data_IF_453747371070
#
_entry.id   IF_453747371070
#
_cell.length_a   1.000
_cell.length_b   1.000
_cell.length_c   1.000
_cell.angle_alpha   90.00
_cell.angle_beta   90.00
_cell.angle_gamma   90.00
#
_symmetry.space_group_name_H-M   'P 1'
#
loop_
_entity.id
_entity.type
_entity.pdbx_description
1 polymer ?
#
# COMPACT_ATOMS: atom_id res chain seq x y z
N UNK A 1 3.08 -21.17 21.69
CA UNK A 1 2.16 -20.85 20.49
C UNK A 1 1.45 -19.71 21.15
N UNK A 2 1.41 -18.78 20.35
CA UNK A 2 -0.01 -17.79 20.00
C UNK A 2 -1.14 -18.31 20.41
N UNK A 3 -2.54 -17.88 20.75
CA UNK A 3 -3.47 -18.55 21.11
C UNK A 3 -4.16 -18.05 19.60
N UNK A 4 -4.98 -19.19 19.26
CA UNK A 4 -5.42 -19.16 17.93
C UNK A 4 -6.91 -18.35 17.55
N UNK A 5 -6.70 -16.93 17.91
CA UNK A 5 -7.96 -16.14 18.07
C UNK A 5 -9.02 -16.34 17.00
N UNK A 6 -8.41 -16.93 15.46
CA UNK A 6 -9.61 -16.95 14.80
C UNK A 6 -10.15 -18.25 14.69
N UNK A 7 -9.46 -19.35 15.28
CA UNK A 7 -10.68 -20.12 15.23
C UNK A 7 -11.41 -20.29 16.54
N UNK A 8 -11.15 -19.81 17.49
CA UNK A 8 -12.02 -19.52 18.18
C UNK A 8 -12.88 -18.95 18.25
N UNK A 9 -12.78 -17.44 17.29
CA UNK A 9 -14.10 -17.18 17.09
C UNK A 9 -14.84 -17.67 15.90
N UNK A 10 -14.36 -18.34 15.54
CA UNK A 10 -15.25 -19.19 14.37
C UNK A 10 -15.82 -20.51 14.57
N UNK A 11 -15.51 -20.88 16.01
CA UNK A 11 -16.60 -21.93 17.31
C UNK A 11 -17.33 -21.03 17.78
N UNK A 12 -17.62 -19.89 18.11
CA UNK A 12 -18.49 -18.81 18.34
C UNK A 12 -17.42 -18.55 19.94
N UNK A 13 -16.92 -18.66 20.22
CA UNK A 13 -16.12 -18.76 21.41
C UNK A 13 -15.58 -17.05 21.95
N UNK A 14 -16.38 -16.64 22.64
CA UNK A 14 -15.54 -15.33 23.80
C UNK A 14 -14.36 -14.56 23.66
N UNK A 15 -13.56 -14.10 22.92
CA UNK A 15 -12.18 -13.94 23.61
C UNK A 15 -11.43 -12.56 24.03
N UNK A 16 -11.27 -12.82 25.59
CA UNK A 16 -10.66 -11.46 26.03
C UNK A 16 -8.96 -11.69 25.80
N UNK A 17 -8.56 -10.38 25.13
CA UNK A 17 -7.23 -9.99 25.84
C UNK A 17 -6.70 -9.02 25.94
N UNK A 18 -6.41 -9.14 27.04
CA UNK A 18 -5.71 -8.65 28.38
C UNK A 18 -4.20 -7.88 27.94
N UNK A 19 -4.57 -6.56 28.03
CA UNK A 19 -3.42 -5.15 28.07
C UNK A 19 -2.84 -4.62 29.49
N UNK A 20 -2.11 -4.15 29.10
CA UNK A 20 -1.50 -3.26 29.88
C UNK A 20 -2.53 -1.71 29.87
N UNK A 21 -2.89 -1.49 29.51
CA UNK A 21 -3.41 0.03 29.02
C UNK A 21 -5.38 -0.48 29.13
N UNK A 22 -5.68 -1.58 28.65
CA UNK A 22 -6.85 -2.25 28.49
C UNK A 22 -7.28 -3.69 27.79
N UNK A 23 -8.46 -3.87 28.54
CA UNK A 23 -8.70 -5.08 27.93
C UNK A 23 -10.07 -4.77 26.84
N UNK A 24 -9.71 -5.72 26.27
CA UNK A 24 -10.28 -6.06 24.71
C UNK A 24 -11.32 -7.58 24.28
N UNK A 25 -12.32 -6.92 24.33
CA UNK A 25 -13.36 -8.12 23.81
C UNK A 25 -12.78 -8.20 21.95
N UNK A 26 -13.01 -9.16 21.39
CA UNK A 26 -13.16 -9.84 20.31
C UNK A 26 -14.33 -9.86 19.48
N UNK A 27 -14.52 -9.04 18.63
CA UNK A 27 -16.25 -9.31 18.01
C UNK A 27 -16.01 -10.27 16.87
N UNK A 28 -15.34 -9.58 16.06
CA UNK A 28 -15.47 -10.78 15.16
C UNK A 28 -14.06 -10.93 13.93
N UNK A 29 -13.74 -11.75 13.70
CA UNK A 29 -12.66 -11.55 12.42
C UNK A 29 -13.10 -10.72 11.00
N UNK A 30 -11.98 -9.97 10.56
CA UNK A 30 -11.98 -9.73 9.41
C UNK A 30 -11.04 -10.06 8.48
N UNK A 31 -9.94 -10.48 8.62
CA UNK A 31 -9.10 -11.28 7.96
C UNK A 31 -8.99 -12.20 9.18
N UNK A 32 -8.12 -13.35 8.78
CA UNK A 32 -7.44 -14.46 9.07
C UNK A 32 -6.55 -13.77 10.35
N UNK A 33 -6.06 -12.79 10.32
CA UNK A 33 -5.13 -12.23 11.47
C UNK A 33 -5.52 -10.94 11.88
N UNK A 34 -6.49 -10.51 11.43
CA UNK A 34 -7.33 -8.94 11.84
C UNK A 34 -8.39 -9.02 12.37
N UNK A 35 -8.76 -8.60 13.43
CA UNK A 35 -10.54 -8.86 14.43
C UNK A 35 -10.73 -7.22 14.66
N UNK A 36 -12.42 -6.84 14.32
CA UNK A 36 -12.42 -6.31 15.01
C UNK A 36 -12.91 -6.33 16.54
N UNK A 37 -12.46 -5.39 17.44
CA UNK A 37 -12.69 -5.35 18.95
C UNK A 37 -13.68 -4.45 19.35
N UNK A 38 -13.33 -4.22 21.01
CA UNK A 38 -13.94 -3.06 21.55
C UNK A 38 -13.22 -2.77 22.57
N UNK A 39 -13.17 -2.11 23.38
CA UNK A 39 -12.74 -1.83 24.75
C UNK A 39 -13.44 -2.16 25.68
N UNK A 40 -13.25 -3.25 26.91
CA UNK A 40 -13.96 -4.19 27.35
C UNK A 40 -14.54 -2.75 28.67
N UNK A 41 -15.93 -2.93 28.65
CA UNK A 41 -16.90 -1.96 29.59
C UNK A 41 -16.73 -0.53 29.09
N UNK A 42 -16.59 -0.71 27.67
CA UNK A 42 -16.79 0.61 26.49
C UNK A 42 -17.36 0.40 25.15
N UNK A 43 -18.09 1.13 24.31
CA UNK A 43 -18.63 0.90 22.94
C UNK A 43 -17.33 1.29 22.39
N UNK A 44 -16.11 1.78 22.77
CA UNK A 44 -14.85 2.27 21.55
C UNK A 44 -14.32 1.06 21.05
N UNK A 45 -14.57 0.92 19.52
CA UNK A 45 -14.27 -0.10 18.89
C UNK A 45 -12.75 0.30 18.74
N UNK A 46 -12.17 -0.85 18.36
CA UNK A 46 -10.87 -1.01 17.97
C UNK A 46 -10.29 -2.05 16.64
N UNK A 47 -9.09 -2.50 16.22
CA UNK A 47 -9.05 -3.27 15.37
C UNK A 47 -7.54 -3.77 16.07
N UNK A 48 -7.61 -5.18 16.16
CA UNK A 48 -6.77 -5.91 16.92
C UNK A 48 -6.02 -7.15 15.48
N UNK A 49 -5.01 -6.81 15.60
CA UNK A 49 -3.64 -7.32 14.45
C UNK A 49 -2.91 -8.21 15.36
N UNK A 50 -2.98 -9.62 14.94
CA UNK A 50 -2.08 -10.71 15.15
C UNK A 50 -1.00 -10.88 14.22
N UNK A 51 0.47 -11.01 15.06
CA UNK A 51 1.73 -11.34 14.12
C UNK A 51 2.82 -12.56 14.99
N UNK A 52 2.30 -13.64 14.31
CA UNK A 52 3.24 -14.50 14.73
C UNK A 52 4.34 -14.59 14.48
N UNK A 53 5.20 -13.67 13.09
CA UNK A 53 6.59 -13.73 13.18
C UNK A 53 7.04 -12.41 13.88
N UNK A 54 8.19 -12.52 14.72
CA UNK A 54 8.51 -12.25 15.70
C UNK A 54 9.54 -11.07 15.70
N UNK A 55 9.76 -11.04 14.48
CA UNK A 55 10.35 -9.97 13.78
C UNK A 55 9.34 -9.02 12.79
N UNK A 56 8.39 -9.58 12.17
CA UNK A 56 7.71 -8.14 11.99
C UNK A 56 7.16 -7.60 12.83
N UNK A 57 6.84 -8.50 14.21
CA UNK A 57 5.89 -7.58 15.14
C UNK A 57 6.96 -6.66 15.78
N UNK A 58 8.17 -6.74 15.89
CA UNK A 58 9.00 -5.95 16.62
C UNK A 58 9.77 -4.99 15.64
N UNK A 59 9.49 -5.01 14.40
CA UNK A 59 9.25 -3.99 13.32
C UNK A 59 8.23 -3.01 13.41
N UNK A 60 7.03 -3.32 13.58
CA UNK A 60 6.03 -2.68 13.78
C UNK A 60 5.65 -2.36 14.51
N UNK A 61 5.84 -2.61 16.37
CA UNK A 61 6.24 -1.87 17.29
C UNK A 61 6.84 -0.66 17.37
N UNK A 62 8.27 -0.67 16.56
CA UNK A 62 9.30 -0.41 16.79
C UNK A 62 8.94 1.10 16.03
N UNK A 63 7.49 1.05 14.41
CA UNK A 63 7.77 2.00 14.14
C UNK A 63 7.02 2.80 14.82
N UNK A 64 6.30 2.39 15.54
CA UNK A 64 5.52 3.45 16.73
C UNK A 64 6.19 4.04 17.78
N UNK A 65 7.26 3.65 17.97
CA UNK A 65 8.26 4.05 18.70
C UNK A 65 8.78 6.00 18.39
N UNK A 66 8.55 5.90 17.54
CA UNK A 66 9.22 7.48 16.50
C UNK A 66 7.93 8.60 16.93
N UNK A 67 8.17 9.57 17.10
CA UNK A 67 7.14 10.33 17.51
C UNK A 67 6.98 11.24 16.26
N UNK A 68 7.41 11.46 15.02
CA UNK A 68 7.24 11.76 13.78
C UNK A 68 6.23 10.37 13.32
N UNK A 69 5.93 9.58 13.89
CA UNK A 69 4.70 7.89 13.55
C UNK A 69 3.38 8.53 14.30
N UNK A 70 3.80 8.53 15.88
CA UNK A 70 3.08 7.99 16.87
C UNK A 70 1.92 9.58 16.88
N UNK A 71 2.66 10.55 16.71
CA UNK A 71 1.67 11.89 16.49
C UNK A 71 1.24 12.24 15.21
N UNK A 72 1.06 11.61 14.36
CA UNK A 72 1.07 11.83 12.97
C UNK A 72 -0.69 11.93 12.31
N UNK A 73 -1.68 12.80 12.23
CA UNK A 73 -2.62 12.55 12.07
C UNK A 73 -3.09 11.47 11.29
N UNK A 74 -2.04 11.52 10.38
CA UNK A 74 -2.24 10.79 8.70
C UNK A 74 -1.89 9.23 8.75
N UNK A 75 -0.94 8.93 9.35
CA UNK A 75 -0.59 7.39 10.08
C UNK A 75 -1.41 6.79 11.47
N UNK A 76 -2.25 5.55 11.06
CA UNK A 76 -3.26 4.88 11.89
C UNK A 76 -2.64 4.77 12.91
N UNK A 77 -3.26 4.96 13.98
CA UNK A 77 -2.91 5.07 15.52
C UNK A 77 -2.50 4.22 16.16
N UNK A 78 -1.45 3.83 16.60
CA UNK A 78 -1.29 2.20 17.76
C UNK A 78 -1.85 2.58 19.21
N UNK A 79 -3.06 2.40 19.71
CA UNK A 79 -3.35 2.53 21.07
C UNK A 79 -2.34 0.89 21.82
N UNK A 80 -2.23 0.13 21.42
CA UNK A 80 -1.23 -0.83 22.36
C UNK A 80 -0.55 -1.92 21.81
N UNK A 81 0.60 -2.36 21.90
CA UNK A 81 1.29 -3.18 21.36
C UNK A 81 1.67 -4.40 22.36
N UNK A 82 0.42 -6.08 22.46
CA UNK A 82 0.08 -6.65 23.45
C UNK A 82 1.01 -7.59 23.49
N UNK A 83 1.70 -8.33 24.57
CA UNK A 83 2.66 -9.27 24.39
C UNK A 83 2.66 -9.90 26.08
N UNK A 84 1.49 -10.69 26.11
CA UNK A 84 0.83 -11.21 27.49
C UNK A 84 1.39 -12.40 27.74
N UNK A 85 2.06 -12.99 26.82
CA UNK A 85 2.74 -14.64 26.56
C UNK A 85 1.39 -15.88 26.27
N UNK A 86 0.23 -15.22 26.18
CA UNK A 86 -0.45 -15.59 25.37
C UNK A 86 -1.06 -15.01 24.49
N UNK A 87 -1.41 -13.61 23.86
CA UNK A 87 -1.61 -12.79 22.51
C UNK A 87 -0.09 -12.16 22.59
N UNK A 88 -0.05 -12.26 21.13
CA UNK A 88 0.72 -11.34 20.73
C UNK A 88 -0.02 -10.31 19.55
N UNK A 89 -0.26 -9.25 20.22
CA UNK A 89 -0.60 -8.61 19.19
C UNK A 89 -0.89 -7.19 19.01
N UNK A 90 -1.02 -6.09 17.98
CA UNK A 90 -1.31 -5.16 17.98
C UNK A 90 -2.86 -4.25 18.11
N UNK A 91 -2.84 -3.73 19.07
CA UNK A 91 -4.34 -2.78 18.85
C UNK A 91 -4.13 -1.25 18.59
N UNK A 92 -4.87 -1.07 17.50
CA UNK A 92 -5.21 0.20 16.48
C UNK A 92 -6.47 1.21 16.96
N UNK A 93 -6.42 2.29 16.71
CA UNK A 93 -7.93 2.63 16.18
C UNK A 93 -8.30 2.34 15.02
N UNK A 94 -9.93 2.42 15.20
CA UNK A 94 -10.71 1.89 13.96
C UNK A 94 -10.75 2.66 13.14
N UNK A 95 -11.03 2.00 12.19
CA UNK A 95 -11.10 2.71 10.59
C UNK A 95 -12.26 2.27 10.15
N UNK A 96 -13.02 2.16 9.40
CA UNK A 96 -14.25 2.39 9.11
C UNK A 96 -13.97 1.10 7.51
N UNK A 97 -13.32 1.43 6.42
CA UNK A 97 -12.97 0.43 5.67
C UNK A 97 -11.44 1.02 5.50
N UNK A 98 -11.46 -0.45 4.18
CA UNK A 98 -9.67 0.53 3.48
C UNK A 98 -10.15 1.04 1.64
N UNK A 99 -9.15 1.45 1.01
CA UNK A 99 -9.32 2.06 -0.57
C UNK A 99 -9.43 0.95 -1.19
N UNK A 100 -9.36 -0.31 -1.16
CA UNK A 100 -9.52 -1.11 -1.96
C UNK A 100 -11.29 -1.57 -1.95
N UNK A 101 -11.87 -1.82 -0.43
CA UNK A 101 -13.24 -1.89 -0.63
C UNK A 101 -13.87 -1.36 -1.02
N UNK A 102 -13.51 0.29 -1.02
CA UNK A 102 -14.47 1.73 -1.69
C UNK A 102 -14.67 1.30 -2.89
N UNK A 103 -13.56 0.59 -3.83
CA UNK A 103 -13.62 0.48 -5.09
C UNK A 103 -14.80 -0.13 -5.35
N UNK A 104 -16.08 -0.29 -5.36
CA UNK A 104 -17.08 -1.46 -5.33
C UNK A 104 -18.53 -0.19 -5.34
N UNK A 105 -17.95 0.68 -4.52
CA UNK A 105 -19.14 1.84 -3.71
C UNK A 105 -19.30 3.44 -3.96
N UNK A 106 -18.20 3.27 -5.73
CA UNK A 106 -18.34 4.63 -6.36
C UNK A 106 -19.40 4.99 -7.06
N UNK A 107 -20.40 5.64 -6.39
CA UNK A 107 -21.30 6.39 -7.16
C UNK A 107 -21.50 7.63 -7.41
N UNK A 108 -20.53 8.60 -7.50
CA UNK A 108 -19.82 9.69 -8.06
C UNK A 108 -18.66 10.46 -8.40
N UNK A 109 -18.17 10.73 -10.38
CA UNK A 109 -17.14 11.02 -10.18
C UNK A 109 -16.81 13.10 -9.38
N UNK A 110 -17.49 13.40 -8.49
CA UNK A 110 -17.49 14.91 -7.70
C UNK A 110 -16.22 14.59 -6.82
N UNK A 111 -16.20 13.31 -6.39
CA UNK A 111 -15.26 13.09 -4.64
C UNK A 111 -14.31 13.72 -4.83
N UNK A 112 -13.97 14.66 -3.37
CA UNK A 112 -13.08 15.17 -3.40
C UNK A 112 -12.20 13.64 -2.50
N UNK A 113 -12.48 12.43 -2.55
CA UNK A 113 -11.48 11.70 -1.85
C UNK A 113 -9.94 11.33 -2.38
N UNK A 114 -9.80 11.39 -3.80
CA UNK A 114 -8.85 10.81 -4.33
C UNK A 114 -7.72 12.16 -3.75
N UNK A 115 -8.35 13.37 -3.91
CA UNK A 115 -7.24 14.81 -3.67
C UNK A 115 -6.97 14.20 -2.27
N UNK A 116 -8.48 13.86 -1.09
CA UNK A 116 -7.59 13.55 0.11
C UNK A 116 -6.75 12.45 0.77
N UNK A 117 -7.24 11.47 -0.30
CA UNK A 117 -6.05 10.38 0.22
C UNK A 117 -5.00 10.81 -0.55
N UNK A 118 -4.57 10.98 -1.83
CA UNK A 118 -3.32 11.53 -2.01
C UNK A 118 -2.60 12.54 -1.24
N UNK A 119 -3.13 13.80 -0.76
CA UNK A 119 -2.46 14.26 0.26
C UNK A 119 -2.24 13.84 1.55
N UNK A 120 -3.09 13.14 2.60
CA UNK A 120 -2.91 11.95 3.27
C UNK A 120 -1.70 10.94 3.18
N UNK A 121 -1.53 10.53 2.39
CA UNK A 121 -0.37 9.86 2.14
C UNK A 121 0.91 10.28 1.74
N UNK A 122 0.83 11.13 0.74
CA UNK A 122 1.87 11.71 0.61
C UNK A 122 2.34 12.43 2.20
N UNK A 123 1.69 13.20 2.83
CA UNK A 123 2.13 13.31 3.92
C UNK A 123 2.36 12.62 5.08
N UNK A 124 2.10 11.29 5.00
CA UNK A 124 2.44 10.20 5.90
C UNK A 124 4.22 9.99 5.42
N UNK A 125 4.89 10.20 3.65
CA UNK A 125 5.83 9.65 3.56
C UNK A 125 6.57 10.80 3.73
N UNK A 126 6.29 12.47 4.08
CA UNK A 126 7.40 13.23 4.64
C UNK A 126 7.16 12.86 6.22
N UNK A 127 6.66 12.31 6.77
CA UNK A 127 7.31 11.88 8.41
C UNK A 127 7.71 10.97 7.95
N UNK A 128 7.97 10.14 6.98
CA UNK A 128 9.13 9.12 7.10
C UNK A 128 10.60 9.13 6.41
N UNK A 129 10.42 10.56 6.08
CA UNK A 129 11.45 11.73 5.12
C UNK A 129 12.61 11.27 6.51
N UNK A 130 12.05 11.92 7.55
CA UNK A 130 13.12 12.12 8.98
C UNK A 130 12.41 11.51 10.23
N UNK A 131 12.70 10.24 10.40
CA UNK A 131 12.06 9.46 11.80
C UNK A 131 13.17 10.20 13.27
N UNK A 132 12.64 11.39 13.39
CA UNK A 132 12.81 11.51 14.60
C UNK A 132 14.88 12.06 14.22
N UNK A 133 15.23 12.39 13.14
CA UNK A 133 16.93 12.47 13.72
C UNK A 133 17.50 10.78 13.12
N UNK A 134 16.77 9.92 13.18
CA UNK A 134 17.35 8.71 12.59
C UNK A 134 17.48 8.49 11.48
N UNK A 135 17.27 9.60 10.47
CA UNK A 135 17.38 9.62 9.04
C UNK A 135 15.70 9.10 7.76
N UNK A 136 16.25 8.54 6.99
CA UNK A 136 15.14 8.94 6.11
C UNK A 136 13.87 7.00 5.68
N UNK A 137 13.15 6.69 6.33
CA UNK A 137 12.43 5.22 5.83
C UNK A 137 11.76 4.95 4.88
N UNK A 138 11.03 3.63 4.37
CA UNK A 138 10.35 3.68 3.10
C UNK A 138 9.32 2.51 3.56
N UNK A 139 7.82 3.22 3.11
CA UNK A 139 6.84 1.73 3.60
C UNK A 139 7.10 0.21 3.10
N UNK A 140 7.29 0.54 1.64
CA UNK A 140 7.29 -0.57 1.09
C UNK A 140 6.57 -1.07 0.50
N UNK A 141 5.19 -1.02 0.98
CA UNK A 141 4.17 -1.85 1.09
C UNK A 141 2.92 -0.86 0.95
N UNK A 142 3.02 -0.10 0.30
CA UNK A 142 1.95 1.27 -0.06
C UNK A 142 0.54 0.67 -1.07
N UNK A 143 -0.13 0.18 -1.10
CA UNK A 143 -1.78 -0.14 -1.46
C UNK A 143 -2.63 -0.06 -0.96
N UNK A 144 -3.73 -0.28 -1.95
CA UNK A 144 -5.06 0.65 -1.69
C UNK A 144 -5.68 -0.28 -0.20
N UNK A 145 -5.60 -1.61 0.37
CA UNK A 145 -5.33 -2.38 1.37
C UNK A 145 -4.69 -1.77 2.36
N UNK A 146 -3.82 -0.73 2.35
CA UNK A 146 -3.47 -0.12 3.75
C UNK A 146 -3.68 1.02 3.73
N UNK A 147 -4.58 1.57 2.84
CA UNK A 147 -4.34 3.09 3.32
C UNK A 147 -6.10 2.77 3.42
N UNK A 148 -6.73 3.33 5.03
CA UNK A 148 -7.51 3.14 5.99
C UNK A 148 -8.58 4.50 5.28
N UNK A 149 -9.72 4.66 5.34
CA UNK A 149 -10.60 5.41 5.21
C UNK A 149 -12.09 5.74 6.32
N UNK A 150 -12.23 6.46 7.14
CA UNK A 150 -13.81 7.00 7.61
C UNK A 150 -14.11 7.73 7.18
N UNK A 151 -15.25 7.36 7.50
CA UNK A 151 -16.36 8.71 6.85
C UNK A 151 -16.55 8.75 5.61
N UNK A 152 -16.24 7.96 4.40
CA UNK A 152 -16.02 8.43 3.09
C UNK A 152 -16.70 8.64 2.02
N UNK A 153 -18.15 8.57 2.88
CA UNK A 153 -19.23 9.68 1.97
C UNK A 153 -19.09 11.18 2.69
N UNK A 154 -18.73 11.40 3.46
CA UNK A 154 -18.32 12.76 4.57
C UNK A 154 -17.74 13.91 3.73
N UNK A 155 -18.24 15.30 4.08
CA UNK A 155 -17.71 16.36 3.86
C UNK A 155 -16.00 16.15 3.79
N UNK A 156 -15.46 16.03 5.14
CA UNK A 156 -14.29 15.42 5.87
C UNK A 156 -13.68 14.20 5.72
N UNK A 157 -13.44 13.22 4.60
CA UNK A 157 -13.10 11.58 5.34
C UNK A 157 -12.16 11.83 5.95
N UNK A 158 -11.44 10.75 7.40
CA UNK A 158 -10.27 10.49 7.84
C UNK A 158 -9.69 9.58 6.54
N UNK A 159 -8.61 9.92 6.29
CA UNK A 159 -7.46 8.79 5.56
C UNK A 159 -6.45 8.84 6.49
N UNK A 160 -5.66 7.77 6.64
CA UNK A 160 -4.63 7.33 7.34
C UNK A 160 -3.64 5.82 6.67
N UNK A 161 -2.64 6.05 6.64
CA UNK A 161 -1.71 5.15 5.93
C UNK A 161 -1.54 4.20 7.24
N UNK A 162 -1.52 2.77 6.98
CA UNK A 162 -1.49 1.57 7.82
C UNK A 162 -0.44 0.56 7.51
N UNK A 163 -0.18 -0.53 8.11
CA UNK A 163 0.79 -1.46 7.91
C UNK A 163 2.06 -0.96 8.12
N UNK A 164 2.70 -0.49 9.02
CA UNK A 164 4.61 -0.08 8.96
C UNK A 164 5.26 -1.49 9.73
N UNK A 165 4.84 -2.57 8.95
CA UNK A 165 5.53 -4.40 9.55
C UNK A 165 6.39 -4.32 8.16
N UNK A 166 6.57 -3.39 6.94
CA UNK A 166 7.36 -3.35 5.63
C UNK A 166 8.46 -1.96 6.08
N UNK A 167 8.11 -1.31 6.99
CA UNK A 167 9.09 0.14 7.25
C UNK A 167 10.08 -0.35 7.29
N UNK A 168 11.57 0.23 6.47
CA UNK A 168 12.66 -0.24 6.64
C UNK A 168 13.56 1.72 6.32
N UNK A 169 14.73 1.34 6.67
CA UNK A 169 15.76 2.54 6.27
C UNK A 169 15.60 2.05 4.64
N UNK A 170 15.87 3.52 4.19
CA UNK A 170 16.28 4.13 2.73
C UNK A 170 17.86 3.40 2.28
N UNK A 171 17.44 3.33 1.09
CA UNK A 171 19.02 2.68 0.75
C UNK A 171 19.67 1.39 0.93
N UNK A 172 19.04 0.80 1.77
CA UNK A 172 19.20 -0.72 2.07
C UNK A 172 18.93 -1.66 0.85
N UNK A 173 20.08 -2.12 0.44
CA UNK A 173 20.04 -3.74 -0.65
C UNK A 173 19.63 -4.99 -0.01
N UNK A 174 18.74 -5.64 -0.53
CA UNK A 174 18.64 -7.09 -0.31
C UNK A 174 18.47 -7.22 -1.42
N UNK A 175 18.55 -8.98 -0.98
CA UNK A 175 19.44 -10.20 -2.22
C UNK A 175 17.54 -10.33 -2.99
N UNK A 176 16.54 -9.54 -2.88
CA UNK A 176 15.85 -9.82 -3.39
C UNK A 176 14.97 -8.47 -3.25
N UNK A 177 13.73 -8.59 -4.33
CA UNK A 177 13.00 -7.28 -4.51
C UNK A 177 11.82 -6.73 -3.45
N UNK A 178 12.06 -6.11 -2.54
CA UNK A 178 10.54 -6.25 -1.29
C UNK A 178 9.05 -6.11 -1.58
N UNK A 179 9.25 -5.01 -2.64
CA UNK A 179 7.69 -4.54 -3.05
C UNK A 179 6.77 -5.71 -3.74
N UNK A 180 5.41 -5.89 -3.18
CA UNK A 180 4.41 -6.76 -4.31
C UNK A 180 4.67 -6.07 -5.35
N UNK A 181 4.08 -7.19 -6.10
CA UNK A 181 4.37 -7.38 -7.65
C UNK A 181 3.33 -6.06 -8.42
N UNK A 182 2.14 -5.97 -7.80
CA UNK A 182 1.17 -4.82 -8.12
C UNK A 182 1.69 -3.20 -8.42
N UNK A 183 2.39 -3.03 -6.96
CA UNK A 183 2.92 -1.74 -6.78
C UNK A 183 4.30 -1.20 -6.73
N UNK A 184 5.29 -2.56 -7.27
CA UNK A 184 6.59 -2.39 -7.54
C UNK A 184 7.18 -1.16 -8.23
N UNK A 185 8.40 -0.36 -8.24
CA UNK A 185 8.58 0.76 -8.33
C UNK A 185 9.05 -0.21 -9.77
N UNK A 186 9.90 0.51 -10.99
CA UNK A 186 10.51 0.42 -12.53
C UNK A 186 11.91 0.46 -11.73
N UNK A 187 12.50 0.97 -10.82
CA UNK A 187 14.06 0.83 -10.26
C UNK A 187 13.96 0.18 -9.14
N UNK A 188 12.85 -0.77 -8.46
CA UNK A 188 12.80 -1.69 -7.93
C UNK A 188 12.75 -3.35 -8.81
N UNK A 189 11.94 -3.24 -9.94
CA UNK A 189 12.09 -4.09 -10.96
C UNK A 189 13.61 -4.19 -11.33
N UNK A 190 14.01 -3.28 -11.55
CA UNK A 190 15.72 -3.30 -11.93
C UNK A 190 16.45 -3.51 -10.90
N UNK A 191 16.15 -4.21 -9.81
CA UNK A 191 17.10 -4.71 -8.81
C UNK A 191 17.49 -3.28 -7.80
N UNK A 192 17.17 -2.05 -8.22
CA UNK A 192 17.80 -0.60 -7.17
C UNK A 192 17.39 -1.05 -5.91
N UNK A 193 18.01 -0.43 -4.94
CA UNK A 193 17.56 0.00 -3.74
C UNK A 193 16.72 0.92 -3.33
N UNK A 194 15.80 0.34 -2.49
CA UNK A 194 14.43 1.38 -2.36
C UNK A 194 14.74 2.40 -1.71
N UNK A 195 13.94 3.39 -2.07
CA UNK A 195 14.51 4.94 -2.11
C UNK A 195 12.86 5.48 -1.45
N UNK A 196 12.45 6.77 -1.03
CA UNK A 196 11.56 7.55 -0.94
C UNK A 196 10.59 7.49 -2.21
N UNK A 197 11.37 7.71 -3.12
CA UNK A 197 11.25 8.04 -4.77
C UNK A 197 9.95 6.23 -5.13
N UNK A 198 10.48 5.34 -4.40
CA UNK A 198 9.39 4.05 -4.98
C UNK A 198 8.14 3.83 -3.92
N UNK A 199 8.29 4.96 -2.75
CA UNK A 199 6.87 4.79 -2.16
C UNK A 199 6.17 5.66 -2.85
N UNK A 200 6.38 6.62 -3.48
CA UNK A 200 5.58 7.98 -3.87
C UNK A 200 4.84 7.37 -5.15
N UNK A 201 5.86 6.10 -6.18
CA UNK A 201 5.30 5.70 -7.20
C UNK A 201 3.92 4.47 -6.77
N UNK A 202 4.14 3.91 -5.85
CA UNK A 202 3.50 3.11 -4.93
C UNK A 202 2.02 4.16 -4.35
N UNK A 203 1.91 5.34 -4.66
CA UNK A 203 0.95 6.38 -4.03
C UNK A 203 -0.10 6.47 -5.78
N UNK A 204 0.55 6.74 -6.71
CA UNK A 204 0.42 6.82 -8.26
C UNK A 204 -0.03 5.23 -8.32
N UNK A 205 0.23 4.21 -7.85
CA UNK A 205 -0.44 3.20 -8.55
C UNK A 205 -1.81 2.66 -7.36
N UNK A 206 -1.80 3.41 -6.21
CA UNK A 206 -2.73 3.13 -5.44
C UNK A 206 -4.16 3.62 -5.81
N UNK A 207 -3.59 5.15 -6.43
CA UNK A 207 -4.61 6.09 -6.80
C UNK A 207 -5.46 5.44 -8.12
N UNK A 208 -4.47 4.87 -9.51
CA UNK A 208 -4.56 4.16 -10.28
C UNK A 208 -5.49 3.11 -9.98
N UNK A 209 -5.14 2.14 -9.12
CA UNK A 209 -6.22 0.61 -8.78
C UNK A 209 -7.27 1.41 -8.90
N UNK A 210 -7.66 2.37 -7.62
CA UNK A 210 -8.57 3.13 -6.73
C UNK A 210 -9.66 3.42 -8.05
N UNK A 211 -9.27 4.51 -8.75
CA UNK A 211 -9.69 4.36 -9.91
C UNK A 211 -10.14 3.75 -10.93
N UNK A 212 -9.34 2.72 -11.15
CA UNK A 212 -9.83 1.85 -12.47
C UNK A 212 -10.67 0.77 -11.78
N UNK A 213 -11.79 0.33 -12.97
CA UNK A 213 -12.48 -0.92 -12.82
C UNK A 213 -11.83 -2.20 -12.19
N UNK A 214 -10.52 -2.74 -13.32
CA UNK A 214 -9.68 -4.00 -13.14
C UNK A 214 -7.93 -3.27 -12.42
N UNK A 215 -8.04 -4.51 -11.71
CA UNK A 215 -5.89 -4.11 -11.43
C UNK A 215 -5.66 -3.68 -12.84
N UNK A 216 -4.80 -2.64 -12.91
CA UNK A 216 -3.65 -2.14 -14.04
C UNK A 216 -1.89 -2.72 -14.15
N UNK A 217 -1.60 -2.96 -12.64
CA UNK A 217 -0.42 -3.01 -12.24
C UNK A 217 -0.27 -4.87 -12.37
N UNK A 218 1.02 -5.38 -12.05
CA UNK A 218 1.12 -6.32 -11.68
C UNK A 218 0.80 -8.08 -12.51
N UNK A 219 0.63 -8.72 -11.93
CA UNK A 219 0.07 -9.87 -13.02
C UNK A 219 -1.31 -10.27 -13.46
N UNK A 220 -1.62 -9.25 -13.41
CA UNK A 220 -3.32 -9.14 -13.16
C UNK A 220 -4.10 -9.24 -14.84
N UNK A 221 -4.36 -10.52 -15.43
CA UNK A 221 -4.72 -10.39 -16.48
C UNK A 221 -3.82 -11.80 -17.50
N UNK A 222 -2.61 -12.68 -16.59
CA UNK A 222 -2.03 -13.41 -16.71
C UNK A 222 -3.36 -14.97 -17.08
N UNK A 223 -3.31 -15.25 -18.20
CA UNK A 223 -4.61 -16.70 -18.05
C UNK A 223 -3.53 -17.89 -18.87
N UNK A 224 -2.13 -17.52 -19.03
CA UNK A 224 -1.71 -18.50 -19.13
C UNK A 224 -0.34 -18.67 -18.66
N UNK A 225 0.18 -19.96 -18.80
CA UNK A 225 1.75 -20.15 -18.31
C UNK A 225 2.43 -19.65 -19.39
N UNK A 226 3.71 -18.79 -19.39
CA UNK A 226 4.58 -18.80 -20.19
C UNK A 226 5.54 -20.27 -20.64
N UNK A 227 5.25 -20.83 -21.45
CA UNK A 227 5.87 -22.11 -21.60
C UNK A 227 7.46 -21.83 -21.80
N UNK A 228 7.98 -22.71 -21.02
CA UNK A 228 9.53 -22.81 -20.67
C UNK A 228 9.57 -21.99 -19.91
N UNK A 229 9.03 -21.20 -18.99
CA UNK A 229 9.74 -20.32 -17.75
C UNK A 229 8.81 -20.53 -16.16
N UNK A 230 9.23 -20.13 -15.50
CA UNK A 230 8.65 -20.61 -14.00
C UNK A 230 8.06 -19.61 -13.66
N UNK A 231 6.76 -19.77 -12.68
CA UNK A 231 5.94 -18.98 -12.57
C UNK A 231 5.67 -17.66 -12.19
N UNK A 232 7.30 -17.51 -11.41
CA UNK A 232 7.94 -16.28 -10.63
C UNK A 232 8.18 -15.53 -12.13
N UNK A 233 8.99 -15.70 -13.13
CA UNK A 233 9.44 -15.61 -14.55
C UNK A 233 8.14 -15.26 -14.72
N UNK A 234 7.39 -15.47 -15.39
CA UNK A 234 6.20 -15.14 -15.84
C UNK A 234 5.26 -14.52 -15.11
N UNK A 235 5.13 -14.17 -14.11
CA UNK A 235 4.21 -12.90 -13.59
C UNK A 235 4.75 -11.96 -13.27
N UNK A 236 6.56 -11.54 -12.96
CA UNK A 236 7.59 -10.52 -13.19
C UNK A 236 7.37 -9.99 -14.88
N UNK A 237 7.24 -10.85 -16.20
CA UNK A 237 7.73 -10.66 -17.56
C UNK A 237 5.89 -9.85 -17.65
N UNK A 238 4.94 -9.87 -17.14
CA UNK A 238 3.96 -9.87 -17.10
C UNK A 238 3.64 -8.92 -16.85
N UNK A 239 4.08 -8.83 -15.61
CA UNK A 239 3.75 -7.30 -14.59
C UNK A 239 4.56 -6.02 -15.30
N UNK A 240 5.73 -6.47 -15.67
CA UNK A 240 6.64 -5.39 -16.32
C UNK A 240 6.27 -4.96 -17.75
N UNK A 241 5.75 -5.95 -18.41
CA UNK A 241 4.90 -5.52 -19.99
C UNK A 241 3.63 -5.30 -19.23
N UNK A 242 2.78 -4.89 -18.37
CA UNK A 242 1.68 -4.18 -18.18
C UNK A 242 2.40 -2.79 -17.62
N UNK A 243 3.35 -2.64 -17.07
CA UNK A 243 4.04 -1.06 -17.12
C UNK A 243 4.43 -0.67 -17.77
N UNK A 244 4.74 -1.57 -19.04
CA UNK A 244 5.71 -0.86 -20.14
C UNK A 244 4.28 -0.21 -20.77
N UNK A 245 3.34 -0.87 -21.02
CA UNK A 245 2.07 -0.21 -21.56
C UNK A 245 1.29 0.92 -20.71
N UNK A 246 1.73 0.76 -19.78
CA UNK A 246 0.64 1.46 -18.41
C UNK A 246 1.80 3.50 -18.82
N UNK A 247 3.05 3.17 -18.50
CA UNK A 247 4.10 4.17 -18.60
C UNK A 247 5.85 4.61 -19.58
N UNK A 248 4.88 3.57 -20.78
CA UNK A 248 6.04 3.42 -21.79
C UNK A 248 6.68 2.79 -21.68
N UNK A 249 7.90 2.82 -22.53
CA UNK A 249 9.03 1.84 -22.71
C UNK A 249 10.24 2.46 -22.20
N UNK A 250 11.24 2.09 -21.04
CA UNK A 250 12.11 2.75 -20.49
C UNK A 250 13.19 2.10 -20.52
N UNK A 251 14.91 2.46 -20.23
CA UNK A 251 15.78 1.24 -20.58
C UNK A 251 15.81 0.36 -19.12
N UNK A 252 16.84 -0.62 -19.49
CA UNK A 252 16.94 -1.60 -18.54
C UNK A 252 18.50 -1.79 -18.33
N UNK A 253 18.81 -2.23 -17.51
CA UNK A 253 20.24 -3.14 -17.28
C UNK A 253 20.51 -4.47 -18.18
N UNK A 254 21.42 -4.57 -19.43
CA UNK A 254 21.32 -6.10 -20.03
C UNK A 254 21.63 -7.09 -18.92
N UNK A 255 22.77 -6.25 -18.25
CA UNK A 255 23.60 -7.64 -17.47
C UNK A 255 23.22 -7.65 -16.24
N UNK A 256 21.78 -7.17 -15.65
CA UNK A 256 21.43 -7.53 -14.24
C UNK A 256 20.90 -8.98 -14.33
N UNK A 257 20.83 -9.19 -13.34
CA UNK A 257 19.84 -10.95 -12.77
C UNK A 257 18.47 -11.09 -13.56
N UNK A 258 17.88 -9.75 -13.30
CA UNK A 258 16.87 -9.50 -14.05
C UNK A 258 16.29 -9.41 -15.71
N UNK A 259 17.38 -9.28 -16.48
CA UNK A 259 17.31 -8.93 -17.69
C UNK A 259 16.36 -9.97 -18.53
N UNK A 260 16.49 -11.57 -18.30
CA UNK A 260 15.59 -12.28 -18.91
C UNK A 260 14.07 -12.05 -19.24
N UNK A 261 13.61 -11.28 -17.44
CA UNK A 261 12.11 -10.43 -17.27
C UNK A 261 11.51 -9.63 -18.32
N UNK A 262 12.68 -8.65 -18.63
CA UNK A 262 12.50 -7.44 -19.19
C UNK A 262 12.10 -7.52 -20.99
N UNK A 263 13.29 -8.64 -21.34
CA UNK A 263 13.38 -9.13 -22.55
C UNK A 263 11.97 -10.01 -23.25
N UNK A 264 11.85 -10.60 -22.05
CA UNK A 264 10.12 -11.93 -22.27
C UNK A 264 8.91 -10.58 -22.07
N UNK A 265 9.01 -9.77 -21.21
CA UNK A 265 8.15 -8.34 -20.70
C UNK A 265 7.81 -7.59 -22.23
N UNK A 266 9.19 -7.05 -23.19
CA UNK A 266 8.90 -6.69 -24.23
C UNK A 266 8.54 -7.18 -25.44
N UNK A 267 9.15 -8.90 -25.52
CA UNK A 267 8.14 -9.75 -26.63
C UNK A 267 7.27 -9.77 -26.57
N UNK A 268 6.56 -9.95 -25.53
CA UNK A 268 4.80 -9.98 -25.34
C UNK A 268 4.26 -8.59 -25.40
N UNK A 269 4.85 -7.40 -25.15
CA UNK A 269 4.10 -6.05 -25.86
C UNK A 269 4.29 -6.13 -27.57
N UNK A 270 5.43 -6.60 -27.47
CA UNK A 270 5.72 -6.51 -29.35
C UNK A 270 4.61 -7.28 -29.89
N UNK A 271 4.69 -8.54 -29.33
CA UNK A 271 3.34 -9.32 -29.91
C UNK A 271 2.01 -9.29 -29.54
N UNK A 272 2.19 -8.10 -29.02
CA UNK A 272 0.08 -7.92 -28.66
C UNK A 272 -0.50 -8.80 -27.67
N UNK A 273 0.88 -9.03 -26.69
CA UNK A 273 -0.33 -10.47 -25.58
C UNK A 273 -0.68 -9.52 -24.61
N UNK A 274 -0.32 -8.41 -24.54
CA UNK A 274 -0.31 -7.42 -22.93
C UNK A 274 -1.59 -6.75 -23.82
N UNK A 275 -3.11 -6.41 -23.11
CA UNK A 275 -3.65 -6.14 -23.83
C UNK A 275 -4.37 -4.70 -22.50
N UNK A 276 -3.03 -4.30 -22.23
CA UNK A 276 -3.37 -3.18 -21.33
C UNK A 276 -3.02 -1.91 -22.14
N UNK A 277 -3.79 -1.03 -21.42
CA UNK A 277 -3.56 0.45 -23.18
C UNK A 277 -2.81 1.26 -21.88
N UNK A 278 -2.14 2.86 -22.59
CA UNK A 278 -1.58 3.89 -21.67
C UNK A 278 -2.81 3.63 -20.02
N UNK A 279 -1.90 4.42 -19.26
CA UNK A 279 -2.53 4.76 -18.10
C UNK A 279 -3.36 5.96 -18.47
N UNK A 280 -3.39 6.81 -19.44
CA UNK A 280 -4.67 8.01 -19.58
C UNK A 280 -5.34 6.90 -20.16
N UNK A 281 -5.53 6.57 -21.47
CA UNK A 281 -6.87 5.31 -21.59
C UNK A 281 -7.23 4.50 -20.79
N UNK A 282 -6.72 4.07 -19.85
CA UNK A 282 -7.28 2.98 -19.01
C UNK A 282 -7.57 4.17 -17.88
N UNK A 283 -7.85 4.78 -17.21
CA UNK A 283 -8.46 5.83 -16.49
C UNK A 283 -9.28 6.58 -17.01
N UNK A 284 -9.17 7.39 -18.52
CA UNK A 284 -10.28 8.12 -19.16
C UNK A 284 -11.77 7.39 -19.63
N UNK A 285 -11.85 5.92 -19.87
CA UNK A 285 -12.76 5.08 -19.81
C UNK A 285 -13.84 5.32 -18.47
N UNK A 286 -12.78 5.36 -17.96
CA UNK A 286 -13.58 5.76 -15.96
C UNK A 286 -14.16 7.04 -15.71
N UNK A 287 -14.38 8.02 -17.02
CA UNK A 287 -14.75 9.36 -16.29
C UNK A 287 -13.94 9.96 -15.42
N UNK A 288 -12.54 9.74 -15.21
CA UNK A 288 -11.58 10.26 -14.52
C UNK A 288 -11.48 11.94 -14.87
N UNK A 289 -11.58 12.59 -13.93
CA UNK A 289 -11.40 13.85 -14.54
C UNK A 289 -9.31 14.12 -14.94
N UNK A 290 -9.46 15.08 -15.80
CA UNK A 290 -8.04 14.69 -16.85
C UNK A 290 -6.76 15.46 -15.69
N UNK A 291 -7.45 16.23 -14.99
CA UNK A 291 -6.21 16.81 -14.05
C UNK A 291 -5.61 15.60 -13.02
N UNK A 292 -6.98 14.75 -12.39
CA UNK A 292 -6.52 13.96 -11.35
C UNK A 292 -5.73 12.85 -12.66
N UNK A 293 -5.61 12.58 -13.41
CA UNK A 293 -5.39 11.09 -14.29
C UNK A 293 -3.62 12.21 -14.89
N UNK A 294 -3.40 13.55 -14.77
CA UNK A 294 -2.08 14.09 -14.87
C UNK A 294 -1.21 14.05 -13.97
N UNK A 295 -2.10 14.54 -12.53
CA UNK A 295 -1.36 14.32 -10.96
C UNK A 295 -0.69 12.38 -11.16
N UNK A 296 -1.52 12.02 -11.38
CA UNK A 296 -1.17 10.18 -11.06
C UNK A 296 0.03 9.57 -12.01
N UNK A 297 -0.40 10.54 -13.73
CA UNK A 297 0.52 10.00 -14.02
C UNK A 297 2.40 10.98 -13.70
N UNK A 298 2.05 12.12 -13.17
CA UNK A 298 3.13 12.51 -12.70
C UNK A 298 3.93 12.02 -11.41
N UNK A 299 2.77 11.43 -10.47
CA UNK A 299 3.83 10.52 -9.58
C UNK A 299 4.49 9.16 -10.19
N UNK A 300 3.86 8.75 -11.40
CA UNK A 300 4.50 7.69 -12.08
C UNK A 300 5.36 7.50 -13.24
N UNK A 301 6.32 8.67 -13.17
CA UNK A 301 7.36 8.88 -13.47
C UNK A 301 8.55 7.98 -13.70
N UNK A 302 8.62 6.95 -14.68
CA UNK A 302 9.26 5.68 -14.59
C UNK A 302 11.19 6.22 -13.56
N UNK A 303 11.28 7.22 -13.94
CA UNK A 303 12.83 7.62 -14.00
C UNK A 303 12.49 8.17 -12.08
N UNK A 304 13.40 7.05 -10.97
CA UNK A 304 13.01 7.73 -10.08
C UNK A 304 13.68 9.30 -9.54
N UNK A 305 14.59 9.56 -10.43
CA UNK A 305 15.34 10.60 -10.09
C UNK A 305 14.67 12.28 -10.74
N UNK A 306 13.45 11.90 -11.75
CA UNK A 306 13.17 13.05 -12.39
C UNK A 306 11.63 12.51 -11.68
N UNK A 307 11.39 11.63 -10.66
CA UNK A 307 9.92 11.62 -9.71
C UNK A 307 10.13 12.62 -9.01
N UNK A 308 8.91 13.20 -8.30
CA UNK A 308 8.37 13.69 -7.96
C UNK A 308 8.76 13.31 -6.68
N UNK A 309 9.40 13.81 -5.49
CA UNK A 309 9.41 14.22 -3.65
C UNK A 309 8.54 14.14 -3.48
N UNK A 310 7.72 13.56 -2.52
CA UNK A 310 6.43 13.39 -1.74
C UNK A 310 5.89 15.03 -1.18
N UNK A 311 6.85 15.52 -1.29
CA UNK A 311 6.87 17.27 -1.04
C UNK A 311 6.52 18.11 -1.99
N UNK A 312 7.17 17.73 -3.26
CA UNK A 312 6.71 18.27 -4.45
C UNK A 312 6.05 17.71 -4.82
N UNK A 313 5.27 16.76 -4.97
CA UNK A 313 3.71 16.17 -4.95
C UNK A 313 2.96 17.37 -4.27
N UNK A 314 3.04 16.97 -3.57
CA UNK A 314 2.13 17.88 -2.23
C UNK A 314 1.55 19.89 -2.76
N UNK A 315 2.48 20.00 -3.20
CA UNK A 315 2.53 21.66 -4.05
C UNK A 315 2.13 21.26 -5.38
N UNK A 316 1.60 20.22 -5.89
CA UNK A 316 1.25 20.28 -7.30
C UNK A 316 -0.16 21.18 -7.46
N UNK A 317 -0.72 21.36 -8.51
CA UNK A 317 -2.31 22.39 -8.63
C UNK A 317 -2.96 21.62 -8.32
N UNK A 318 -3.02 20.17 -8.74
CA UNK A 318 -4.42 19.65 -8.13
C UNK A 318 -4.74 19.44 -7.02
N UNK A 319 -3.87 19.19 -5.81
CA UNK A 319 -3.97 19.25 -4.73
C UNK A 319 -4.11 20.40 -4.07
N UNK A 320 -4.05 21.28 -4.86
CA UNK A 320 -4.30 23.58 -4.20
C UNK A 320 -5.52 23.78 -4.12
N UNK A 321 -6.19 23.40 -5.12
CA UNK A 321 -7.53 23.29 -5.12
C UNK A 321 -8.83 22.91 -4.92
N UNK A 322 -8.11 22.85 -3.61
CA UNK A 322 -9.23 22.55 -2.45
C UNK A 322 -9.28 24.07 -1.45
N UNK A 323 -10.45 25.07 -1.90
CA UNK A 323 -11.16 25.90 -1.06
C UNK A 323 -12.05 25.43 -0.51
#
# INVERSE_FOLDING_TARGET
MTRPIYDLILRGQQVLIAGQRASYLVDRAIKSNVFEGHIQGTSTPVTIKTEDLPILYKREVGAYQFNCIRNSPVIRSLHEAVDNGTDKCLVFEWMDSDLWSLRHQRRSPSNALPKVVAKSVLRALTAFADMDGQGTAVHTDINPNNILVSGADSASPIVKLADLGGLIRSGRCFDERIQGLAIRAPEVWMGKPVTPACDVWSVGVSLAHFLATKTLFGPSGLTFQILSKSPETSKAAWSIGNLFQLVGLFPWDKHSQYTEEFELAKSLVTGGLIGTKSLEDELSVMKVPKDCVEFICHLLTWDPDERPTAEQALRHPWLQDVA
#
